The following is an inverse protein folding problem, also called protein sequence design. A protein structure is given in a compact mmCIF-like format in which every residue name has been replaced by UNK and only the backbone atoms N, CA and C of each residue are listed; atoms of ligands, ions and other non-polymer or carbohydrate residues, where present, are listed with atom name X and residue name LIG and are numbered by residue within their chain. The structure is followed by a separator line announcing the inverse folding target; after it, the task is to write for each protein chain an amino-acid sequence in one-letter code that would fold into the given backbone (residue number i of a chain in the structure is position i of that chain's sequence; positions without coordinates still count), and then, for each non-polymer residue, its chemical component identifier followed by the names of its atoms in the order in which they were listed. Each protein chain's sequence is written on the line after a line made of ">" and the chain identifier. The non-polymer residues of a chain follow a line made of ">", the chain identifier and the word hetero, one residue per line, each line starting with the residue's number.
data_IF_252708190558
#
_entry.id   IF_252708190558
#
_cell.length_a   1.000
_cell.length_b   1.000
_cell.length_c   1.000
_cell.angle_alpha   90.00
_cell.angle_beta   90.00
_cell.angle_gamma   90.00
#
_symmetry.space_group_name_H-M   'P 1'
#
loop_
_entity.id
_entity.type
_entity.pdbx_description
1 polymer ?
#
# COMPACT_ATOMS: atom_id res chain seq x y z
N UNK A 1 24.84 -92.28 9.66
CA UNK A 1 24.55 -92.24 8.10
C UNK A 1 23.72 -91.71 7.80
N UNK A 2 23.78 -90.62 6.59
CA UNK A 2 22.98 -90.10 5.70
C UNK A 2 22.09 -89.61 6.28
N UNK A 3 21.59 -88.18 5.78
CA UNK A 3 20.93 -87.30 4.47
C UNK A 3 19.66 -86.68 5.28
N UNK A 4 18.91 -86.37 4.88
CA UNK A 4 19.13 -85.14 3.61
C UNK A 4 18.48 -83.41 4.42
N UNK A 5 18.78 -82.60 3.05
CA UNK A 5 18.34 -81.01 3.66
C UNK A 5 16.72 -80.62 3.29
N UNK A 6 16.19 -80.17 3.84
CA UNK A 6 15.48 -78.60 2.32
C UNK A 6 15.75 -77.51 3.20
N UNK A 7 15.74 -75.92 2.59
CA UNK A 7 15.80 -74.87 2.38
C UNK A 7 14.06 -74.40 2.86
N UNK A 8 14.35 -72.85 3.36
CA UNK A 8 13.62 -72.15 2.72
C UNK A 8 13.90 -70.81 4.17
N UNK A 9 13.89 -69.89 2.86
CA UNK A 9 14.31 -68.33 3.10
C UNK A 9 13.01 -67.47 3.77
N UNK A 10 13.20 -66.58 4.65
CA UNK A 10 12.04 -65.81 4.69
C UNK A 10 13.02 -64.33 5.89
N UNK A 11 13.35 -63.34 5.47
CA UNK A 11 12.70 -62.51 4.97
C UNK A 11 12.45 -61.28 6.62
N UNK A 12 13.60 -60.23 6.89
CA UNK A 12 13.28 -59.52 8.02
C UNK A 12 12.10 -58.76 7.99
N UNK A 13 11.44 -58.35 9.20
CA UNK A 13 10.73 -57.35 9.44
C UNK A 13 11.05 -56.60 10.37
N UNK A 14 11.89 -55.42 10.31
CA UNK A 14 12.43 -54.91 11.55
C UNK A 14 11.50 -54.08 12.04
N UNK A 15 10.53 -53.99 12.54
CA UNK A 15 8.98 -53.18 13.11
C UNK A 15 9.56 -52.18 13.62
N UNK A 16 10.16 -50.95 12.73
CA UNK A 16 9.79 -49.47 12.70
C UNK A 16 8.57 -48.77 13.37
N UNK A 17 8.11 -48.80 14.69
CA UNK A 17 7.04 -47.52 15.02
C UNK A 17 6.99 -46.46 14.60
N UNK A 18 6.29 -46.60 13.73
CA UNK A 18 5.62 -45.14 13.23
C UNK A 18 5.73 -44.10 14.15
N UNK A 19 5.98 -43.51 14.07
CA UNK A 19 5.66 -42.28 14.57
C UNK A 19 4.79 -41.39 14.35
N UNK A 20 3.56 -41.21 15.57
CA UNK A 20 2.85 -40.72 14.94
C UNK A 20 2.60 -39.65 14.13
N UNK A 21 2.79 -39.53 12.48
CA UNK A 21 2.34 -38.29 11.78
C UNK A 21 1.94 -37.05 12.71
N UNK A 22 2.04 -36.17 13.07
CA UNK A 22 1.37 -35.43 13.46
C UNK A 22 0.52 -34.16 12.22
N UNK A 23 -0.92 -34.63 12.62
CA UNK A 23 -1.45 -33.37 11.80
C UNK A 23 -1.38 -32.09 12.17
N UNK A 24 -1.42 -31.71 11.12
CA UNK A 24 -0.98 -29.94 10.86
C UNK A 24 -2.40 -29.60 10.93
N UNK A 25 -2.15 -29.54 12.35
CA UNK A 25 -3.68 -28.55 12.44
C UNK A 25 -3.94 -27.23 12.24
N UNK A 26 -3.27 -26.35 11.04
CA UNK A 26 -3.11 -25.32 11.14
C UNK A 26 -4.41 -25.26 9.62
N UNK A 27 -5.03 -24.39 9.45
CA UNK A 27 -6.26 -23.48 8.28
C UNK A 27 -5.31 -23.13 7.42
N UNK A 28 -6.04 -23.33 5.87
CA UNK A 28 -5.99 -22.33 4.98
C UNK A 28 -5.09 -21.15 5.59
N UNK A 29 -6.26 -20.64 6.00
CA UNK A 29 -6.11 -19.12 6.99
C UNK A 29 -5.17 -18.60 7.54
N UNK A 30 -4.80 -19.89 8.37
CA UNK A 30 -3.55 -20.22 9.15
C UNK A 30 -2.29 -20.03 8.59
N UNK A 31 -2.01 -20.99 7.72
CA UNK A 31 -0.94 -21.18 6.85
C UNK A 31 -0.59 -20.03 5.83
N UNK A 32 -2.21 -19.08 5.11
CA UNK A 32 -1.57 -17.89 4.50
C UNK A 32 -1.30 -16.72 5.72
N UNK A 33 -1.55 -17.16 6.61
CA UNK A 33 -1.34 -15.51 7.83
C UNK A 33 0.10 -16.07 8.39
N UNK A 34 0.56 -17.13 8.45
CA UNK A 34 2.06 -17.55 8.60
C UNK A 34 3.46 -17.28 7.21
N UNK A 35 2.85 -17.38 6.25
CA UNK A 35 3.66 -17.06 5.31
C UNK A 35 3.90 -15.27 4.73
N UNK A 36 4.79 -14.96 4.95
CA UNK A 36 5.26 -13.49 4.43
C UNK A 36 5.09 -13.15 3.40
N UNK A 37 5.00 -14.22 2.36
CA UNK A 37 4.70 -13.81 0.70
C UNK A 37 3.62 -14.16 0.35
N UNK A 38 2.12 -14.39 1.43
CA UNK A 38 1.13 -14.05 0.95
C UNK A 38 0.43 -13.11 1.80
N UNK A 39 1.39 -12.17 2.57
CA UNK A 39 0.39 -11.38 3.32
C UNK A 39 -0.53 -10.43 2.55
N UNK A 40 -0.49 -10.21 1.11
CA UNK A 40 -1.36 -9.41 0.30
C UNK A 40 -2.47 -10.50 0.00
N UNK A 41 -2.44 -11.80 -0.20
CA UNK A 41 -4.14 -12.59 -0.02
C UNK A 41 -4.52 -12.30 1.18
N UNK A 42 -3.94 -12.44 2.41
CA UNK A 42 -4.69 -12.46 3.53
C UNK A 42 -5.57 -11.30 3.79
N UNK A 43 -4.82 -10.16 3.75
CA UNK A 43 -5.68 -8.79 3.59
C UNK A 43 -6.54 -8.31 2.46
N UNK A 44 -6.41 -9.13 1.39
CA UNK A 44 -7.51 -9.37 0.49
C UNK A 44 -8.87 -9.98 0.63
N UNK A 45 -8.35 -11.37 1.69
CA UNK A 45 -9.84 -12.21 2.27
C UNK A 45 -9.99 -11.68 3.67
N UNK A 46 -9.91 -11.03 4.23
CA UNK A 46 -9.88 -9.89 5.45
C UNK A 46 -10.71 -8.66 4.66
N UNK A 47 -10.47 -8.25 3.75
CA UNK A 47 -11.02 -6.80 3.36
C UNK A 47 -12.64 -7.69 2.43
N UNK A 48 -12.31 -8.19 1.92
CA UNK A 48 -13.69 -9.19 1.07
C UNK A 48 -14.53 -9.49 1.93
N UNK A 49 -14.08 -10.02 3.64
CA UNK A 49 -14.70 -11.02 3.94
C UNK A 49 -14.95 -12.51 4.04
N UNK A 50 -13.93 -12.71 2.80
CA UNK A 50 -14.03 -14.13 2.12
C UNK A 50 -13.33 -15.44 3.41
N UNK A 51 -12.71 -15.00 4.19
CA UNK A 51 -12.05 -15.30 5.33
C UNK A 51 -13.06 -16.27 6.23
N UNK A 52 -14.31 -15.97 6.24
CA UNK A 52 -15.45 -16.56 7.11
C UNK A 52 -15.73 -17.52 6.31
N UNK A 53 -15.95 -17.37 4.45
CA UNK A 53 -15.95 -18.85 3.78
C UNK A 53 -14.92 -19.97 4.02
N UNK A 54 -13.97 -19.42 4.21
CA UNK A 54 -12.49 -20.26 4.31
C UNK A 54 -12.58 -20.71 5.42
N UNK A 55 -12.86 -20.21 6.34
CA UNK A 55 -13.03 -20.81 7.83
C UNK A 55 -13.93 -22.14 7.80
N UNK A 56 -14.87 -22.15 6.69
CA UNK A 56 -15.72 -23.42 6.78
C UNK A 56 -15.16 -24.65 6.98
N UNK A 57 -16.21 -25.76 7.15
CA UNK A 57 -15.76 -27.30 7.25
C UNK A 57 -15.35 -27.54 5.31
N UNK A 58 -13.81 -27.65 5.46
CA UNK A 58 -13.79 -27.62 3.89
C UNK A 58 -14.38 -29.35 3.84
N UNK A 59 -13.35 -29.35 2.51
CA UNK A 59 -12.16 -29.45 1.80
C UNK A 59 -12.21 -28.09 0.93
N UNK A 60 -11.50 -27.20 0.70
CA UNK A 60 -10.81 -26.38 -0.39
C UNK A 60 -9.64 -26.82 -1.30
N UNK A 61 -9.64 -25.71 -2.15
CA UNK A 61 -8.24 -25.88 -3.02
C UNK A 61 -8.06 -24.54 -3.08
N UNK A 62 -6.76 -24.04 -2.34
CA UNK A 62 -6.93 -22.70 -2.72
C UNK A 62 -5.66 -21.64 -3.69
N UNK A 63 -5.83 -21.46 -4.83
CA UNK A 63 -4.63 -21.04 -5.46
C UNK A 63 -3.75 -19.88 -5.09
N UNK A 64 -3.12 -19.84 -4.18
CA UNK A 64 -2.26 -18.36 -3.35
C UNK A 64 -1.68 -17.79 -4.49
N UNK A 65 -1.78 -16.83 -4.73
CA UNK A 65 -0.85 -15.93 -5.58
C UNK A 65 0.04 -15.40 -4.47
N UNK A 66 1.56 -14.95 -5.13
CA UNK A 66 2.26 -14.34 -4.35
C UNK A 66 2.07 -12.69 -3.99
N UNK A 67 3.20 -12.14 -3.04
CA UNK A 67 2.93 -10.73 -2.94
C UNK A 67 3.80 -9.85 -4.90
N UNK A 68 4.80 -10.84 -5.26
CA UNK A 68 5.07 -10.20 -5.99
C UNK A 68 4.05 -10.36 -7.57
N UNK A 69 3.37 -11.61 -7.36
CA UNK A 69 2.37 -11.76 -8.56
C UNK A 69 1.17 -10.87 -8.17
N UNK A 70 0.51 -10.62 -7.64
CA UNK A 70 -0.31 -9.31 -7.43
C UNK A 70 0.47 -8.21 -7.85
N UNK A 71 1.79 -7.77 -7.31
CA UNK A 71 2.36 -5.91 -7.57
C UNK A 71 2.36 -6.14 -9.29
N UNK A 72 2.86 -7.61 -9.92
CA UNK A 72 3.16 -7.70 -11.17
C UNK A 72 1.32 -7.64 -11.95
N UNK A 73 0.29 -8.27 -11.76
CA UNK A 73 -0.70 -7.69 -12.04
C UNK A 73 -1.18 -6.63 -11.93
N UNK A 74 -0.77 -6.00 -10.73
CA UNK A 74 -1.23 -4.37 -10.81
C UNK A 74 -0.38 -3.45 -11.49
N UNK A 75 1.14 -3.60 -12.23
CA UNK A 75 1.98 -3.23 -13.25
C UNK A 75 1.21 -3.87 -14.52
N UNK A 76 0.70 -4.59 -14.59
CA UNK A 76 -0.09 -4.96 -15.74
C UNK A 76 -1.08 -4.65 -16.34
N UNK A 77 -2.14 -4.91 -15.40
CA UNK A 77 -3.26 -4.11 -15.78
C UNK A 77 -3.10 -2.95 -16.10
N UNK A 78 -2.47 -2.02 -15.09
CA UNK A 78 -2.31 -0.64 -15.37
C UNK A 78 -3.52 0.01 -14.10
N UNK A 79 -4.28 -0.81 -13.62
CA UNK A 79 -5.36 -0.77 -12.27
C UNK A 79 -4.99 0.09 -11.20
N UNK A 80 -5.27 0.68 -10.32
CA UNK A 80 -4.80 1.32 -9.06
C UNK A 80 -5.39 -0.12 -8.45
N UNK A 81 -4.47 -0.28 -7.37
CA UNK A 81 -5.05 -1.25 -5.98
C UNK A 81 -5.92 -0.73 -5.38
N UNK A 82 -6.04 0.24 -5.08
CA UNK A 82 -7.39 0.76 -4.60
C UNK A 82 -8.53 0.71 -5.13
N UNK A 83 -8.36 0.88 -6.76
CA UNK A 83 -9.50 0.58 -7.41
C UNK A 83 -10.16 -0.52 -7.63
N UNK A 84 -9.08 -1.99 -7.56
CA UNK A 84 -9.43 -3.38 -7.07
C UNK A 84 -10.35 -3.34 -5.82
N UNK A 85 -9.23 -2.58 -4.65
CA UNK A 85 -10.12 -2.76 -3.15
C UNK A 85 -11.24 -2.06 -2.83
N UNK A 86 -11.36 -1.06 -3.35
CA UNK A 86 -12.72 0.37 -3.38
C UNK A 86 -14.04 -0.81 -4.03
N UNK A 87 -14.17 -1.71 -4.57
CA UNK A 87 -15.03 -2.83 -5.41
C UNK A 87 -15.12 -3.90 -4.44
N UNK A 88 -15.49 -3.81 -3.57
CA UNK A 88 -15.64 -4.80 -2.77
C UNK A 88 -16.06 -6.19 -3.06
N UNK A 89 -17.10 -6.30 -4.05
CA UNK A 89 -17.51 -7.22 -4.89
C UNK A 89 -16.49 -7.73 -6.09
N UNK A 90 -16.15 -6.73 -6.37
CA UNK A 90 -15.43 -7.22 -7.72
C UNK A 90 -14.16 -8.12 -7.18
N UNK A 91 -13.54 -7.32 -5.93
CA UNK A 91 -12.51 -7.86 -4.91
C UNK A 91 -12.79 -9.59 -4.39
N UNK A 92 -13.86 -9.62 -3.94
CA UNK A 92 -14.68 -10.75 -3.59
C UNK A 92 -14.60 -11.67 -5.16
N UNK A 93 -15.05 -11.36 -5.79
CA UNK A 93 -15.23 -12.14 -7.16
C UNK A 93 -13.44 -12.56 -7.63
N UNK A 94 -12.90 -12.00 -7.44
CA UNK A 94 -11.34 -12.54 -8.28
C UNK A 94 -10.99 -13.39 -6.82
N UNK A 95 -11.29 -12.77 -5.76
CA UNK A 95 -10.88 -13.94 -4.68
C UNK A 95 -11.49 -15.55 -4.56
N UNK A 96 -12.79 -15.10 -4.56
CA UNK A 96 -13.73 -16.66 -4.90
C UNK A 96 -13.24 -17.07 -6.01
N UNK A 97 -12.27 -16.64 -7.24
CA UNK A 97 -11.98 -17.89 -8.81
C UNK A 97 -10.76 -17.85 -8.22
N UNK A 98 -9.83 -18.16 -6.71
CA UNK A 98 -8.90 -18.36 -6.96
C UNK A 98 -9.14 -19.70 -5.54
N UNK A 99 -10.34 -19.73 -5.34
CA UNK A 99 -11.08 -21.21 -3.98
C UNK A 99 -11.63 -21.90 -4.97
N UNK A 100 -11.53 -23.16 -4.71
CA UNK A 100 -12.13 -24.35 -5.91
C UNK A 100 -12.77 -25.12 -4.03
N UNK A 101 -14.07 -25.49 -4.56
CA UNK A 101 -14.62 -26.72 -3.45
C UNK A 101 -13.81 -27.74 -3.88
N UNK A 102 -13.54 -28.58 -2.87
CA UNK A 102 -12.99 -30.05 -2.90
C UNK A 102 -11.61 -29.80 -2.69
N UNK A 103 -10.84 -30.84 -2.60
CA UNK A 103 -9.63 -31.43 -2.26
C UNK A 103 -9.47 -31.65 -3.45
N UNK A 104 -8.16 -31.22 -4.48
CA UNK A 104 -7.63 -31.40 -5.51
C UNK A 104 -5.85 -30.75 -5.67
N UNK A 105 -5.45 -32.15 -5.15
CA UNK A 105 -3.87 -32.15 -4.85
C UNK A 105 -3.45 -32.47 -6.23
N UNK A 106 -2.06 -31.91 -6.83
CA UNK A 106 -1.11 -32.34 -8.26
C UNK A 106 -1.61 -33.18 -8.81
N UNK A 107 -1.48 -34.55 -8.12
CA UNK A 107 -1.58 -35.89 -8.16
C UNK A 107 -3.29 -36.42 -9.09
N UNK A 108 -4.21 -35.31 -8.31
CA UNK A 108 -5.39 -35.89 -9.16
C UNK A 108 -5.72 -34.80 -10.44
N UNK A 109 -4.20 -34.20 -11.28
CA UNK A 109 -4.59 -32.98 -12.00
C UNK A 109 -4.21 -33.63 -13.52
N UNK A 110 -5.48 -33.32 -14.60
CA UNK A 110 -5.20 -33.71 -16.16
C UNK A 110 -4.65 -33.00 -16.83
N UNK A 111 -3.91 -32.50 -17.89
CA UNK A 111 -4.27 -32.23 -18.81
C UNK A 111 -5.38 -31.61 -19.48
N UNK A 112 -5.62 -30.05 -19.47
CA UNK A 112 -6.93 -29.98 -20.23
C UNK A 112 -8.07 -29.33 -18.99
N UNK A 113 -7.72 -29.99 -17.84
CA UNK A 113 -8.85 -30.26 -16.13
C UNK A 113 -9.16 -28.92 -16.10
N UNK A 114 -10.72 -28.62 -16.35
CA UNK A 114 -11.25 -27.73 -15.64
C UNK A 114 -11.73 -27.37 -14.07
N UNK A 115 -11.06 -26.92 -13.38
CA UNK A 115 -11.79 -26.68 -12.44
C UNK A 115 -12.90 -25.44 -11.69
N UNK A 116 -13.85 -26.15 -11.29
CA UNK A 116 -14.90 -25.30 -10.70
C UNK A 116 -14.51 -24.40 -9.95
N UNK A 117 -14.50 -22.60 -10.12
CA UNK A 117 -14.22 -21.95 -8.49
C UNK A 117 -15.81 -21.76 -7.90
N UNK A 118 -15.69 -21.04 -6.47
CA UNK A 118 -16.27 -20.26 -6.11
C UNK A 118 -17.03 -19.31 -6.22
N UNK A 119 -16.30 -18.23 -7.08
CA UNK A 119 -16.83 -17.27 -8.29
C UNK A 119 -17.87 -17.65 -9.35
N UNK A 120 -18.02 -19.20 -9.58
CA UNK A 120 -18.85 -19.62 -10.72
C UNK A 120 -18.27 -20.12 -11.94
N UNK A 121 -17.06 -19.41 -12.36
CA UNK A 121 -15.85 -19.85 -12.97
C UNK A 121 -15.21 -20.48 -12.94
N UNK A 122 -14.36 -21.57 -13.95
CA UNK A 122 -13.43 -22.62 -14.35
C UNK A 122 -12.29 -21.92 -14.20
N UNK A 123 -11.44 -22.63 -13.27
CA UNK A 123 -10.24 -22.59 -14.35
C UNK A 123 -9.26 -23.56 -15.00
N UNK A 124 -8.81 -23.61 -15.99
CA UNK A 124 -8.45 -24.80 -16.75
C UNK A 124 -6.71 -24.99 -16.21
N UNK A 125 -6.21 -25.73 -16.48
CA UNK A 125 -5.43 -27.02 -15.79
C UNK A 125 -4.40 -27.30 -17.57
N UNK A 126 -3.49 -26.49 -17.41
CA UNK A 126 -2.29 -26.43 -18.89
C UNK A 126 -0.93 -28.09 -17.92
N UNK A 127 -0.71 -29.27 -18.09
CA UNK A 127 0.40 -29.74 -17.94
C UNK A 127 1.09 -29.51 -18.78
N UNK A 128 2.63 -29.46 -18.23
CA UNK A 128 3.85 -29.31 -19.03
C UNK A 128 4.77 -30.30 -18.13
N UNK A 129 5.74 -29.00 -18.45
CA UNK A 129 7.29 -28.82 -17.38
C UNK A 129 6.92 -28.65 -16.11
N UNK A 130 5.77 -27.71 -15.95
CA UNK A 130 5.46 -27.47 -14.91
C UNK A 130 3.50 -27.09 -15.17
N UNK A 131 2.73 -27.12 -14.10
CA UNK A 131 1.59 -27.08 -13.46
C UNK A 131 0.83 -25.51 -13.86
N UNK A 132 0.71 -24.96 -15.25
CA UNK A 132 0.09 -23.75 -15.54
C UNK A 132 -1.67 -23.60 -15.33
N UNK A 133 -2.08 -22.50 -14.86
CA UNK A 133 -3.68 -22.28 -14.73
C UNK A 133 -3.77 -21.38 -15.67
N UNK A 134 -4.47 -21.19 -16.59
CA UNK A 134 -5.46 -20.45 -17.44
C UNK A 134 -4.47 -19.42 -18.46
N UNK A 135 -3.37 -20.73 -18.59
CA UNK A 135 -2.02 -20.38 -19.84
C UNK A 135 -1.64 -19.12 -18.85
N UNK A 136 -1.61 -18.34 -17.54
CA UNK A 136 -0.82 -17.75 -17.03
C UNK A 136 -0.45 -17.83 -15.84
N UNK A 137 -1.13 -18.47 -15.02
CA UNK A 137 -0.22 -18.85 -13.53
C UNK A 137 0.70 -20.08 -13.11
N UNK A 138 2.14 -20.00 -13.28
CA UNK A 138 2.45 -21.30 -12.53
C UNK A 138 2.46 -21.46 -11.46
N UNK A 139 1.86 -22.88 -11.03
CA UNK A 139 2.01 -23.55 -10.01
C UNK A 139 3.32 -23.75 -9.10
N UNK A 140 4.04 -22.91 -8.32
CA UNK A 140 5.29 -22.56 -7.52
C UNK A 140 5.55 -23.79 -6.53
N UNK A 141 4.83 -23.78 -5.70
CA UNK A 141 4.92 -24.75 -4.75
C UNK A 141 3.28 -25.22 -5.06
N UNK A 142 3.24 -26.47 -4.76
CA UNK A 142 1.88 -27.55 -4.74
C UNK A 142 1.85 -28.20 -3.28
N UNK A 143 0.34 -28.95 -3.19
CA UNK A 143 0.65 -29.78 -2.03
C UNK A 143 0.74 -29.21 -0.59
N UNK A 144 0.38 -27.94 -0.16
CA UNK A 144 0.28 -27.37 1.19
C UNK A 144 -0.62 -27.95 1.69
N UNK A 145 -0.60 -29.61 2.49
CA UNK A 145 -1.93 -29.73 3.20
C UNK A 145 -2.41 -28.20 4.17
N UNK A 146 -3.66 -28.44 4.72
CA UNK A 146 -4.25 -27.28 5.64
C UNK A 146 -5.04 -28.45 6.08
N UNK A 147 -5.98 -28.00 7.36
CA UNK A 147 -6.75 -29.14 8.08
C UNK A 147 -8.28 -28.59 7.19
N UNK A 148 -8.55 -28.31 6.48
CA UNK A 148 -9.51 -27.49 5.92
C UNK A 148 -9.34 -27.88 4.64
N UNK A 149 -8.67 -28.15 3.94
CA UNK A 149 -7.77 -28.50 2.34
C UNK A 149 -6.89 -28.36 1.85
N UNK A 150 -6.11 -28.05 0.80
CA UNK A 150 -5.06 -27.71 0.07
C UNK A 150 -4.87 -26.58 -0.41
N UNK A 151 -3.30 -25.89 -0.10
CA UNK A 151 -3.08 -24.55 -1.01
C UNK A 151 -2.13 -24.97 -2.07
N UNK A 152 -1.67 -24.31 -3.03
CA UNK A 152 -0.81 -24.42 -4.24
C UNK A 152 -0.99 -23.15 -4.45
N UNK A 153 0.58 -22.49 -3.79
CA UNK A 153 0.99 -21.33 -4.59
C UNK A 153 1.54 -21.21 -6.27
N UNK A 154 0.82 -19.94 -6.48
CA UNK A 154 1.10 -19.60 -7.98
C UNK A 154 2.12 -17.88 -8.16
N UNK A 155 2.30 -18.07 -9.60
CA UNK A 155 3.21 -16.79 -9.48
C UNK A 155 2.54 -15.66 -10.45
N UNK A 156 1.51 -15.88 -10.91
CA UNK A 156 0.60 -14.72 -11.13
C UNK A 156 -0.88 -14.30 -10.73
N UNK A 157 -1.91 -13.97 -10.08
CA UNK A 157 -3.42 -13.57 -9.88
C UNK A 157 -4.01 -14.22 -10.94
N UNK A 158 -5.14 -15.30 -10.46
CA UNK A 158 -6.02 -15.31 -11.92
C UNK A 158 -6.99 -14.40 -12.00
N UNK A 159 -7.51 -13.80 -13.15
CA UNK A 159 -8.76 -12.91 -12.78
C UNK A 159 -9.41 -13.67 -13.84
N UNK A 160 -10.56 -13.43 -13.35
CA UNK A 160 -12.32 -14.30 -13.54
C UNK A 160 -12.18 -13.16 -15.54
N UNK A 161 -12.53 -14.01 -16.56
CA UNK A 161 -13.14 -13.46 -17.64
C UNK A 161 -14.22 -12.52 -17.27
N UNK A 162 -15.04 -12.43 -16.83
CA UNK A 162 -16.62 -12.18 -16.62
C UNK A 162 -15.65 -10.56 -15.98
N UNK A 163 -14.48 -10.76 -15.16
CA UNK A 163 -13.68 -9.47 -14.62
C UNK A 163 -13.21 -8.21 -15.70
N UNK A 164 -12.99 -9.07 -16.57
CA UNK A 164 -12.01 -8.31 -17.60
C UNK A 164 -13.27 -7.69 -19.08
N UNK A 165 -14.23 -8.78 -18.87
CA UNK A 165 -15.45 -8.41 -18.95
C UNK A 165 -16.35 -6.81 -19.06
N UNK A 166 -16.62 -6.79 -17.95
CA UNK A 166 -16.67 -5.77 -16.87
C UNK A 166 -16.01 -4.31 -16.96
N UNK A 167 -14.60 -4.52 -17.15
CA UNK A 167 -13.21 -3.43 -17.44
C UNK A 167 -13.61 -2.52 -18.99
N UNK A 168 -14.28 -3.98 -19.86
CA UNK A 168 -13.92 -3.81 -21.26
C UNK A 168 -16.30 -2.81 -21.36
N UNK A 169 -16.40 -3.05 -20.86
CA UNK A 169 -17.70 -2.88 -20.69
C UNK A 169 -17.96 -1.09 -20.69
N UNK A 170 -16.92 -1.06 -19.04
CA UNK A 170 -17.02 0.73 -18.45
C UNK A 170 -16.22 1.30 -19.37
N UNK A 171 -15.56 0.77 -20.69
CA UNK A 171 -14.86 1.96 -21.18
C UNK A 171 -15.42 1.67 -23.13
N UNK A 172 -16.57 1.47 -22.46
CA UNK A 172 -17.67 2.11 -23.75
C UNK A 172 -18.42 3.36 -23.92
N UNK A 173 -18.78 3.38 -22.19
CA UNK A 173 -20.22 4.60 -22.21
C UNK A 173 -19.04 5.48 -22.01
N UNK A 174 -18.04 5.96 -21.71
CA UNK A 174 -16.98 6.92 -21.52
C UNK A 174 -16.50 7.36 -23.25
N UNK A 175 -17.03 6.72 -23.75
CA UNK A 175 -16.97 6.83 -25.83
C UNK A 175 -17.47 7.75 -26.69
N UNK A 176 -18.93 7.77 -26.04
CA UNK A 176 -19.56 9.08 -26.45
C UNK A 176 -19.84 10.50 -26.54
N UNK A 177 -18.82 11.01 -25.72
CA UNK A 177 -18.46 12.67 -25.75
C UNK A 177 -17.40 12.67 -26.16
N UNK A 178 -16.96 12.86 -27.56
CA UNK A 178 -16.05 13.63 -28.17
C UNK A 178 -15.59 15.09 -27.72
N UNK A 179 -14.63 14.52 -26.68
CA UNK A 179 -14.10 16.40 -26.55
C UNK A 179 -13.37 16.64 -27.48
N UNK A 180 -13.62 18.02 -28.15
CA UNK A 180 -13.18 18.41 -29.10
C UNK A 180 -11.70 18.68 -28.96
N UNK A 181 -10.66 18.40 -29.92
CA UNK A 181 -8.94 18.52 -30.07
C UNK A 181 -9.26 20.34 -30.10
N UNK A 182 -9.26 21.02 -29.11
CA UNK A 182 -8.20 22.58 -29.15
C UNK A 182 -6.95 22.62 -28.74
N UNK A 183 -6.51 23.39 -29.03
CA UNK A 183 -5.02 23.64 -28.61
C UNK A 183 -4.74 24.05 -27.52
N UNK A 184 -3.28 23.98 -27.15
CA UNK A 184 -2.52 24.32 -26.04
C UNK A 184 -2.68 25.75 -26.30
N UNK A 185 -3.80 26.53 -25.30
CA UNK A 185 -3.85 28.10 -24.79
C UNK A 185 -3.34 27.40 -23.75
N UNK A 186 -2.09 28.22 -23.64
CA UNK A 186 -1.81 28.55 -22.11
C UNK A 186 -2.90 29.56 -21.43
N UNK A 187 -3.17 28.62 -19.74
CA UNK A 187 -4.07 29.46 -19.43
C UNK A 187 -3.94 30.86 -19.01
N UNK A 188 -4.70 31.61 -19.68
CA UNK A 188 -4.42 33.11 -19.71
C UNK A 188 -4.53 33.31 -18.08
N UNK A 189 -3.68 33.64 -17.01
CA UNK A 189 -3.53 33.62 -15.58
C UNK A 189 -4.31 35.01 -15.75
N UNK A 190 -5.55 35.50 -14.77
CA UNK A 190 -5.98 36.83 -14.93
C UNK A 190 -5.06 37.86 -14.46
N UNK A 191 -5.08 39.02 -15.05
CA UNK A 191 -4.02 39.94 -15.20
C UNK A 191 -4.13 40.55 -13.29
N UNK A 192 -4.97 39.94 -12.63
CA UNK A 192 -5.31 40.76 -10.58
C UNK A 192 -3.58 39.24 -9.98
N UNK A 193 -3.15 38.23 -10.63
CA UNK A 193 -2.49 37.64 -10.09
C UNK A 193 -0.96 37.99 -10.63
N UNK A 194 -0.27 38.84 -10.15
CA UNK A 194 1.30 39.48 -10.53
C UNK A 194 2.12 38.57 -9.59
N UNK A 195 1.82 38.32 -8.43
CA UNK A 195 2.49 37.69 -7.28
C UNK A 195 3.28 36.39 -7.41
N UNK A 196 3.83 35.77 -6.57
CA UNK A 196 4.18 34.36 -6.36
C UNK A 196 4.10 33.89 -5.18
N UNK A 197 3.56 32.43 -5.53
CA UNK A 197 3.35 31.24 -4.20
C UNK A 197 4.81 30.75 -4.26
N UNK A 198 5.00 29.75 -3.31
CA UNK A 198 6.34 28.44 -3.01
C UNK A 198 5.43 27.44 -2.58
N UNK A 199 5.94 26.28 -3.67
CA UNK A 199 5.33 25.23 -3.41
C UNK A 199 6.36 24.19 -3.25
N UNK A 200 6.32 22.78 -2.22
CA UNK A 200 7.74 22.02 -2.26
C UNK A 200 6.57 20.45 -2.16
N UNK A 201 7.08 19.61 -2.56
CA UNK A 201 6.39 17.97 -2.58
C UNK A 201 7.08 17.55 -1.40
N UNK A 202 6.14 16.87 -0.63
CA UNK A 202 6.79 15.99 0.30
C UNK A 202 5.96 14.34 -0.84
N UNK A 203 6.76 13.21 -1.00
CA UNK A 203 6.36 11.89 -1.33
C UNK A 203 6.30 11.13 0.07
N UNK A 204 5.32 10.87 0.39
CA UNK A 204 5.34 9.73 1.66
C UNK A 204 4.61 8.37 1.49
N UNK A 205 3.71 8.87 -0.06
CA UNK A 205 2.92 7.46 -0.20
C UNK A 205 4.18 6.12 -1.04
N UNK A 206 3.60 4.98 0.09
CA UNK A 206 4.53 3.48 0.50
C UNK A 206 4.34 3.23 -0.38
N UNK A 207 3.45 2.90 -1.79
CA UNK A 207 3.63 1.85 -3.07
C UNK A 207 3.82 2.69 -4.59
N UNK A 208 3.97 3.96 -4.02
CA UNK A 208 4.58 4.80 -5.26
C UNK A 208 6.11 4.41 -5.41
N UNK A 209 6.99 3.80 -6.27
CA UNK A 209 8.11 3.96 -6.33
C UNK A 209 9.04 5.17 -6.88
N UNK A 210 7.84 6.09 -7.32
CA UNK A 210 8.27 7.63 -8.21
C UNK A 210 6.86 8.41 -8.64
N UNK A 211 7.17 9.39 -8.00
CA UNK A 211 6.05 10.69 -8.56
C UNK A 211 6.55 11.44 -9.59
N UNK A 212 5.82 11.72 -10.54
CA UNK A 212 5.71 12.93 -11.70
C UNK A 212 4.29 13.99 -11.20
N UNK A 213 4.99 15.24 -10.96
CA UNK A 213 4.34 16.41 -10.66
C UNK A 213 3.79 17.19 -11.97
N UNK A 214 2.50 17.67 -11.63
CA UNK A 214 2.21 18.00 -12.87
C UNK A 214 1.53 19.48 -12.28
N UNK A 215 1.36 20.57 -12.70
CA UNK A 215 1.07 21.97 -12.37
C UNK A 215 0.36 22.59 -13.62
N UNK A 216 -0.70 22.86 -13.56
CA UNK A 216 -1.94 23.46 -14.47
C UNK A 216 -1.69 22.21 -15.95
N UNK A 217 -1.53 21.10 -15.73
CA UNK A 217 -2.01 19.92 -16.67
C UNK A 217 -0.15 20.05 -17.36
N UNK A 218 0.37 20.49 -16.62
CA UNK A 218 2.00 20.69 -17.12
C UNK A 218 3.23 20.08 -16.53
N UNK A 219 3.57 18.65 -16.83
CA UNK A 219 5.04 18.09 -16.08
C UNK A 219 5.86 18.76 -15.91
N UNK A 220 6.01 19.06 -14.69
CA UNK A 220 7.94 19.63 -14.44
C UNK A 220 8.50 18.73 -14.07
N UNK A 221 9.68 19.03 -15.10
CA UNK A 221 10.38 18.23 -15.43
C UNK A 221 11.79 18.21 -14.02
N UNK A 222 11.39 18.65 -13.39
CA UNK A 222 12.45 18.89 -12.05
C UNK A 222 11.70 18.19 -10.91
N UNK A 223 10.57 17.58 -11.10
CA UNK A 223 9.33 17.37 -10.10
C UNK A 223 9.17 15.93 -10.64
N UNK A 224 10.21 15.22 -11.53
CA UNK A 224 9.66 13.29 -12.35
C UNK A 224 10.61 12.19 -11.32
N UNK A 225 10.13 11.31 -11.40
CA UNK A 225 10.97 10.15 -11.03
C UNK A 225 11.29 10.55 -9.23
N UNK A 226 9.74 11.30 -8.54
CA UNK A 226 10.38 11.41 -7.41
C UNK A 226 10.62 10.51 -6.39
N UNK A 227 11.46 10.30 -5.75
CA UNK A 227 11.35 8.98 -5.08
C UNK A 227 10.64 8.88 -3.66
N UNK A 228 10.02 7.86 -3.55
CA UNK A 228 9.05 7.91 -1.85
C UNK A 228 10.21 7.78 -0.66
N UNK A 229 9.78 8.77 0.35
CA UNK A 229 10.26 9.49 1.57
C UNK A 229 11.30 10.40 1.37
N UNK A 230 10.93 11.42 0.16
CA UNK A 230 11.76 12.26 -0.42
C UNK A 230 10.81 13.51 -0.20
N UNK A 231 11.87 14.65 -0.05
CA UNK A 231 10.78 16.38 0.18
C UNK A 231 11.96 17.13 -0.62
N UNK A 232 11.11 18.00 -1.51
CA UNK A 232 11.82 18.72 -2.36
C UNK A 232 12.31 20.39 -1.16
N UNK A 233 12.81 21.07 -2.26
CA UNK A 233 12.98 22.40 -2.22
C UNK A 233 11.54 23.56 -2.63
N UNK A 234 11.47 24.62 -2.04
CA UNK A 234 10.35 25.05 -2.62
C UNK A 234 10.82 25.69 -4.14
N UNK A 235 9.33 25.31 -5.12
CA UNK A 235 9.60 25.72 -6.01
C UNK A 235 8.58 26.77 -6.38
N UNK A 236 9.25 28.34 -6.63
CA UNK A 236 8.20 29.28 -7.54
C UNK A 236 7.23 29.03 -8.35
N UNK A 237 5.85 29.30 -8.32
CA UNK A 237 4.80 29.32 -8.97
C UNK A 237 4.32 30.43 -8.83
N UNK A 238 3.43 31.23 -9.82
CA UNK A 238 2.68 32.31 -9.92
C UNK A 238 1.59 31.60 -8.76
N UNK A 239 1.22 32.91 -8.01
CA UNK A 239 -0.23 32.70 -7.25
C UNK A 239 -1.09 33.25 -8.06
N UNK A 240 -2.82 32.21 -7.79
CA UNK A 240 -3.68 32.45 -7.78
C UNK A 240 -4.02 30.89 -7.86
N UNK A 241 -5.24 30.25 -8.97
CA UNK A 241 -5.69 29.09 -8.92
C UNK A 241 -4.87 28.18 -10.03
N UNK A 242 -4.81 26.83 -8.92
CA UNK A 242 -4.08 26.14 -9.75
C UNK A 242 -4.40 24.77 -9.68
N UNK A 243 -4.27 23.93 -10.62
CA UNK A 243 -4.68 22.31 -10.56
C UNK A 243 -2.86 21.85 -10.17
N UNK A 244 -3.40 21.12 -8.86
CA UNK A 244 -1.95 20.12 -8.78
C UNK A 244 -2.01 19.00 -8.44
N UNK A 245 -1.33 18.28 -9.31
CA UNK A 245 -1.72 16.28 -9.87
C UNK A 245 0.00 15.47 -9.06
N UNK A 246 -0.06 14.63 -8.42
CA UNK A 246 0.65 13.74 -8.08
C UNK A 246 0.38 12.73 -8.87
N UNK A 247 1.42 12.16 -10.30
CA UNK A 247 1.09 11.10 -10.74
C UNK A 247 2.09 9.84 -10.51
N UNK A 248 1.82 8.65 -9.94
CA UNK A 248 2.94 7.63 -10.36
C UNK A 248 3.84 7.64 -11.29
N UNK A 249 4.74 7.55 -11.19
CA UNK A 249 6.31 7.51 -12.31
C UNK A 249 5.59 6.94 -13.59
N UNK A 250 5.70 6.70 -14.65
CA UNK A 250 5.42 6.23 -15.98
C UNK A 250 3.86 5.89 -15.99
N UNK A 251 2.94 6.21 -15.52
CA UNK A 251 1.22 6.71 -15.73
C UNK A 251 0.50 7.72 -15.99
N UNK A 252 -0.02 7.44 -16.48
CA UNK A 252 -1.33 8.66 -17.63
C UNK A 252 -1.17 9.37 -16.49
N UNK A 253 -1.60 10.69 -16.82
CA UNK A 253 -2.15 11.80 -15.74
C UNK A 253 -3.37 11.44 -15.36
N UNK A 254 -4.69 11.40 -15.77
CA UNK A 254 -5.56 10.66 -15.30
C UNK A 254 -5.82 10.10 -14.83
N UNK A 255 -4.64 9.23 -13.90
CA UNK A 255 -4.41 7.97 -13.06
C UNK A 255 -3.63 9.07 -11.93
N UNK A 256 -4.00 10.81 -11.61
CA UNK A 256 -3.10 11.37 -10.55
C UNK A 256 -4.00 10.81 -9.25
N UNK A 257 -2.93 10.46 -8.19
CA UNK A 257 -3.28 10.07 -7.05
C UNK A 257 -3.37 10.97 -6.15
N UNK A 258 -3.20 12.14 -6.45
CA UNK A 258 -3.43 13.29 -5.97
C UNK A 258 -4.15 14.90 -7.31
N UNK A 259 -5.27 14.97 -7.49
CA UNK A 259 -5.72 16.04 -8.10
C UNK A 259 -6.71 17.07 -7.18
N UNK A 260 -5.93 18.13 -6.68
CA UNK A 260 -6.29 19.24 -6.33
C UNK A 260 -6.48 20.79 -7.05
N UNK A 261 -7.69 21.60 -6.59
CA UNK A 261 -7.44 22.69 -7.30
C UNK A 261 -7.66 23.49 -6.12
N UNK A 262 -6.09 24.10 -6.04
CA UNK A 262 -5.81 25.40 -4.84
C UNK A 262 -5.74 26.61 -5.68
N UNK A 263 -6.15 28.11 -4.56
CA UNK A 263 -6.35 29.01 -4.52
C UNK A 263 -4.75 29.12 -4.18
N UNK A 264 -3.68 29.25 -4.81
CA UNK A 264 -2.19 29.44 -4.28
C UNK A 264 -2.35 31.24 -3.71
N UNK A 265 -1.82 31.75 -3.13
CA UNK A 265 -1.65 33.10 -2.29
C UNK A 265 -0.69 33.51 -2.54
N UNK A 266 -0.53 34.96 -2.85
CA UNK A 266 0.53 35.92 -2.91
C UNK A 266 1.47 35.98 -1.93
N UNK A 267 3.00 35.19 -2.26
CA UNK A 267 3.92 34.94 -1.00
C UNK A 267 3.75 33.98 0.21
N UNK A 268 2.28 32.99 -0.35
CA UNK A 268 2.56 31.86 0.62
C UNK A 268 3.45 30.87 0.47
N UNK A 269 3.87 30.09 1.27
CA UNK A 269 4.11 28.27 0.80
C UNK A 269 3.73 27.82 1.42
N UNK A 270 3.62 26.28 0.63
CA UNK A 270 2.89 25.37 0.23
C UNK A 270 3.88 24.04 0.46
N UNK A 271 3.29 22.93 1.65
CA UNK A 271 3.87 21.79 1.29
C UNK A 271 2.73 20.78 0.75
N UNK A 272 2.45 20.00 -0.32
CA UNK A 272 1.78 18.86 -1.39
C UNK A 272 2.39 17.68 -0.60
N UNK A 273 1.73 17.69 0.40
CA UNK A 273 1.80 15.77 0.32
C UNK A 273 0.81 14.70 -0.78
N UNK A 274 1.98 13.73 -0.22
CA UNK A 274 1.30 12.80 -1.40
C UNK A 274 1.45 11.57 -0.22
N UNK A 275 0.64 10.62 0.53
CA UNK A 275 1.21 10.12 1.98
C UNK A 275 -0.37 8.44 1.97
N UNK A 276 -0.02 7.93 2.91
CA UNK A 276 -0.98 6.50 3.06
C UNK A 276 -0.13 5.45 2.11
N UNK A 277 -0.89 4.32 1.70
CA UNK A 277 -0.46 3.47 1.59
C UNK A 277 -1.72 2.61 0.69
N UNK A 278 -1.93 2.23 -0.32
CA UNK A 278 -2.67 1.29 -1.55
C UNK A 278 -3.67 0.25 -0.48
N UNK A 279 -3.03 0.20 0.33
CA UNK A 279 -3.51 -1.09 1.76
C UNK A 279 -4.14 -1.06 2.70
N UNK A 280 -4.20 0.24 3.01
CA UNK A 280 -4.59 0.47 4.32
C UNK A 280 -6.39 1.89 3.93
N UNK A 281 -5.83 2.62 3.80
CA UNK A 281 -6.26 3.63 3.49
C UNK A 281 -6.27 4.30 1.58
N UNK A 282 -5.41 3.75 0.81
CA UNK A 282 -5.29 4.74 -0.56
C UNK A 282 -3.90 5.32 -0.04
N UNK A 283 -3.45 5.70 -1.68
CA UNK A 283 -2.45 7.25 -1.59
C UNK A 283 -3.48 8.21 -1.76
N UNK A 284 -3.06 9.22 -0.75
CA UNK A 284 -3.99 10.10 -0.43
C UNK A 284 -2.96 11.72 -0.80
N UNK A 285 -4.13 12.79 -0.65
CA UNK A 285 -3.35 14.13 -1.03
C UNK A 285 -3.51 14.80 -0.23
N UNK A 286 -2.32 15.67 0.79
CA UNK A 286 -3.02 17.17 1.02
C UNK A 286 -2.35 18.08 0.42
N UNK A 287 -3.00 19.26 0.53
CA UNK A 287 -2.27 20.89 0.23
C UNK A 287 -2.35 21.34 1.64
N UNK A 288 -0.79 21.63 2.11
CA UNK A 288 -0.93 22.07 3.73
C UNK A 288 0.01 23.58 3.19
N UNK A 289 -0.80 24.59 4.34
CA UNK A 289 0.00 25.77 4.13
C UNK A 289 0.94 26.21 5.53
N UNK A 290 2.36 25.99 4.66
CA UNK A 290 3.28 26.13 5.49
C UNK A 290 3.05 27.33 6.39
N UNK A 291 3.45 27.38 7.74
CA UNK A 291 3.48 28.47 8.22
C UNK A 291 4.70 29.02 8.69
N UNK A 292 5.32 30.13 7.84
CA UNK A 292 6.25 31.24 7.30
C UNK A 292 6.39 31.98 8.37
N UNK A 293 6.00 32.40 9.14
CA UNK A 293 6.03 33.84 10.33
C UNK A 293 7.27 34.23 10.16
N UNK A 294 7.26 35.65 9.63
CA UNK A 294 8.42 36.26 9.39
C UNK A 294 9.51 36.53 10.86
N UNK A 295 8.87 36.43 11.93
CA UNK A 295 10.06 36.69 13.43
C UNK A 295 10.56 35.36 13.48
N UNK A 296 10.77 33.87 12.93
CA UNK A 296 11.23 33.96 12.55
C UNK A 296 13.04 33.73 12.66
N UNK A 297 13.90 33.99 13.43
CA UNK A 297 15.32 34.59 13.75
C UNK A 297 16.32 33.32 14.93
N UNK A 298 17.97 33.67 14.81
CA UNK A 298 18.31 32.98 15.30
C UNK A 298 18.19 32.34 16.81
N UNK A 299 17.20 32.85 17.67
CA UNK A 299 16.75 32.40 19.16
C UNK A 299 15.65 31.46 18.54
N UNK A 300 14.87 31.17 17.98
CA UNK A 300 14.27 30.48 17.41
C UNK A 300 14.26 29.17 16.13
N UNK A 301 13.96 27.74 16.43
CA UNK A 301 13.55 26.84 15.42
C UNK A 301 11.98 26.80 15.56
N UNK A 302 11.55 26.66 14.53
CA UNK A 302 9.95 26.00 14.03
C UNK A 302 10.02 24.79 13.33
N UNK A 303 9.44 23.80 14.09
CA UNK A 303 9.59 22.44 13.53
C UNK A 303 7.62 22.34 13.59
N UNK A 304 7.35 22.15 12.37
CA UNK A 304 5.88 21.47 11.44
C UNK A 304 6.22 20.20 11.44
N UNK A 305 5.33 18.89 12.15
CA UNK A 305 5.69 17.89 11.83
C UNK A 305 4.26 17.31 11.18
N UNK A 306 4.27 16.06 10.17
CA UNK A 306 3.18 15.74 9.76
C UNK A 306 2.88 14.26 9.92
N UNK A 307 2.09 13.67 10.25
CA UNK A 307 1.44 12.30 10.71
C UNK A 307 1.01 11.31 9.57
N UNK A 308 1.64 11.03 8.64
CA UNK A 308 1.28 9.97 7.26
C UNK A 308 1.23 8.72 7.59
N UNK A 309 1.04 8.42 8.91
CA UNK A 309 1.10 6.43 8.86
C UNK A 309 0.02 6.55 9.35
N UNK A 310 -0.79 5.41 8.22
CA UNK A 310 -2.28 5.16 8.39
C UNK A 310 -2.86 4.35 9.34
N UNK A 311 -1.94 3.37 9.74
CA UNK A 311 -2.07 2.39 10.74
C UNK A 311 -1.91 2.61 12.13
N UNK A 312 -1.19 4.09 12.62
CA UNK A 312 -0.73 4.21 13.58
C UNK A 312 -1.64 5.25 14.53
N UNK A 313 -1.70 4.95 15.84
CA UNK A 313 -2.80 5.58 16.34
C UNK A 313 -2.17 7.53 16.05
N UNK A 314 -3.22 8.07 17.42
CA UNK A 314 -2.37 9.43 17.07
C UNK A 314 -1.39 9.60 17.86
N UNK A 315 -0.50 10.35 18.11
CA UNK A 315 0.45 10.47 18.53
C UNK A 315 1.33 11.69 19.16
N UNK A 316 2.34 11.82 19.96
CA UNK A 316 3.03 12.22 20.71
C UNK A 316 4.24 12.92 20.67
N UNK A 317 4.70 13.74 20.37
CA UNK A 317 6.22 13.87 20.44
C UNK A 317 6.62 14.36 21.81
N UNK A 318 7.68 14.06 22.69
CA UNK A 318 8.05 14.07 24.14
C UNK A 318 9.29 14.06 23.90
N UNK A 319 10.12 14.86 24.93
CA UNK A 319 11.54 14.93 24.91
C UNK A 319 11.85 13.84 25.77
N UNK A 320 12.88 13.18 26.19
CA UNK A 320 13.74 11.90 26.98
C UNK A 320 13.21 11.66 28.30
N UNK A 321 12.93 12.39 29.28
CA UNK A 321 12.08 12.59 30.44
C UNK A 321 10.33 12.98 30.24
N UNK A 322 9.86 12.49 29.48
CA UNK A 322 8.62 12.05 28.66
C UNK A 322 7.94 13.64 28.75
N UNK A 323 8.29 15.23 28.57
CA UNK A 323 7.73 16.12 28.84
C UNK A 323 7.03 16.50 27.19
N UNK A 324 5.65 16.62 26.83
CA UNK A 324 4.92 16.91 25.79
C UNK A 324 5.35 17.92 25.25
N UNK A 325 5.58 17.83 23.67
CA UNK A 325 6.90 18.96 23.25
C UNK A 325 5.34 19.39 22.22
N UNK A 326 4.82 18.23 21.48
CA UNK A 326 3.58 18.22 20.40
C UNK A 326 3.10 17.04 21.13
N UNK A 327 1.08 17.34 20.92
CA UNK A 327 0.62 15.88 21.35
C UNK A 327 -0.76 15.66 20.35
N UNK A 328 -1.52 14.61 20.42
CA UNK A 328 -2.44 14.60 19.74
C UNK A 328 -2.24 14.91 18.25
N UNK A 329 -1.36 14.12 17.69
CA UNK A 329 -1.10 14.20 16.35
C UNK A 329 -1.89 13.21 15.60
N UNK A 330 -2.76 12.92 14.69
CA UNK A 330 -3.38 12.12 14.27
C UNK A 330 -3.19 12.14 12.31
N UNK A 331 -3.10 10.66 12.17
CA UNK A 331 -3.36 10.79 10.51
C UNK A 331 -4.61 11.45 9.63
N UNK A 332 -4.19 12.47 8.75
CA UNK A 332 -5.36 13.60 8.21
C UNK A 332 -6.55 12.89 7.95
N UNK A 333 -8.04 13.63 8.98
CA UNK A 333 -8.69 13.02 8.99
C UNK A 333 -9.12 12.51 9.89
N UNK A 334 -8.43 11.84 10.67
CA UNK A 334 -9.11 10.44 11.69
C UNK A 334 -9.09 11.53 13.41
N UNK A 335 -9.16 12.67 13.20
CA UNK A 335 -9.73 13.37 14.11
C UNK A 335 -10.54 13.79 14.22
N UNK A 336 -11.63 14.50 15.25
CA UNK A 336 -12.67 15.20 14.71
C UNK A 336 -11.69 16.43 15.64
N UNK A 337 -12.00 17.42 15.37
CA UNK A 337 -11.97 18.73 15.51
C UNK A 337 -13.15 19.64 16.64
N UNK A 338 -12.61 20.34 17.40
CA UNK A 338 -13.58 21.23 18.07
C UNK A 338 -14.78 21.73 17.58
N UNK A 339 -14.47 22.08 16.44
CA UNK A 339 -15.30 22.55 15.57
C UNK A 339 -15.84 22.19 14.22
N UNK A 340 -15.82 20.94 14.50
CA UNK A 340 -16.68 19.82 13.85
C UNK A 340 -15.83 19.45 12.87
N UNK A 341 -14.53 19.88 12.10
CA UNK A 341 -14.05 20.02 11.14
C UNK A 341 -13.29 18.24 11.37
N UNK A 342 -12.37 17.83 10.50
CA UNK A 342 -10.94 17.45 11.10
C UNK A 342 -9.87 17.82 11.11
N UNK A 343 -8.76 16.94 11.76
CA UNK A 343 -7.43 17.16 11.38
C UNK A 343 -7.04 17.18 9.83
N UNK A 344 -5.51 18.35 9.81
CA UNK A 344 -5.12 17.99 8.40
C UNK A 344 -3.80 17.71 8.58
N UNK A 345 -3.43 16.45 9.78
CA UNK A 345 -2.44 15.90 9.82
C UNK A 345 -1.04 16.35 10.17
N UNK A 346 -1.27 18.10 10.66
CA UNK A 346 0.07 18.72 11.06
C UNK A 346 0.15 19.25 12.40
N UNK A 347 0.93 19.71 12.73
CA UNK A 347 1.49 20.77 13.51
C UNK A 347 2.83 20.93 13.98
N UNK A 348 2.51 22.45 13.95
CA UNK A 348 3.35 23.51 14.21
C UNK A 348 3.99 23.50 15.82
N UNK A 349 5.19 24.33 15.57
CA UNK A 349 5.25 24.60 17.38
C UNK A 349 7.08 25.15 17.03
N UNK A 350 7.18 26.27 17.88
CA UNK A 350 8.64 27.00 18.42
C UNK A 350 9.15 26.52 19.52
N UNK A 351 10.47 26.29 19.08
CA UNK A 351 11.64 25.85 20.45
C UNK A 351 13.00 26.68 19.88
N UNK A 352 13.76 26.66 20.99
CA UNK A 352 15.11 27.23 21.10
C UNK A 352 15.64 26.44 20.33
N UNK A 353 17.21 27.05 19.91
CA UNK A 353 17.94 25.89 19.35
C UNK A 353 18.88 25.35 20.06
N UNK A 354 19.29 24.19 19.60
CA UNK A 354 20.02 23.22 20.80
C UNK A 354 19.94 21.27 20.02
N UNK A 355 20.19 20.56 21.10
CA UNK A 355 20.14 18.96 20.93
C UNK A 355 18.94 18.81 21.39
N UNK A 356 18.41 18.24 21.03
CA UNK A 356 17.12 16.98 21.88
C UNK A 356 16.64 16.18 21.88
N UNK A 357 16.81 15.35 22.71
CA UNK A 357 16.28 13.53 22.81
C UNK A 357 15.14 13.41 22.89
N UNK A 358 14.59 13.69 21.55
CA UNK A 358 13.00 13.71 21.61
C UNK A 358 12.82 12.04 20.84
N UNK A 359 11.23 11.96 21.04
CA UNK A 359 10.68 10.80 20.99
C UNK A 359 8.75 10.83 20.37
N UNK A 360 8.74 10.19 19.66
CA UNK A 360 7.31 9.74 19.03
C UNK A 360 6.83 8.79 20.01
N UNK A 361 5.77 8.75 20.41
CA UNK A 361 4.92 8.08 21.06
C UNK A 361 3.76 8.41 20.78
N UNK A 362 2.52 6.80 20.84
CA UNK A 362 1.21 6.62 21.09
C UNK A 362 0.49 7.66 22.12
N UNK A 363 -0.20 8.64 21.31
CA UNK A 363 -0.77 9.58 22.45
C UNK A 363 -1.67 9.32 23.81
N UNK A 364 -1.11 10.16 24.57
CA UNK A 364 -1.64 9.55 26.41
C UNK A 364 -0.38 8.63 26.36
N UNK A 365 0.59 8.81 25.72
CA UNK A 365 2.05 7.50 25.67
C UNK A 365 1.97 6.01 26.72
N UNK A 366 0.81 5.62 25.82
CA UNK A 366 0.21 4.43 26.34
C UNK A 366 0.86 3.95 24.82
N UNK A 367 2.54 2.94 25.28
CA UNK A 367 2.72 1.98 24.12
C UNK A 367 4.57 1.74 24.39
N UNK A 368 5.12 1.72 23.57
CA UNK A 368 6.34 1.74 23.04
C UNK A 368 6.59 2.77 22.23
N UNK A 369 8.16 3.71 22.11
CA UNK A 369 8.62 4.93 21.69
C UNK A 369 8.49 4.25 19.68
N UNK A 370 7.44 5.08 19.03
CA UNK A 370 7.26 4.54 17.83
C UNK A 370 8.71 5.10 16.92
N UNK A 371 9.31 6.05 17.47
CA UNK A 371 10.16 6.86 16.72
C UNK A 371 11.19 7.26 17.45
N UNK A 372 12.30 6.58 17.61
CA UNK A 372 13.45 7.43 18.42
C UNK A 372 14.19 8.60 17.40
N UNK A 373 14.10 9.95 18.07
CA UNK A 373 14.54 11.04 17.81
C UNK A 373 15.49 11.29 18.95
N UNK A 374 16.16 10.68 19.66
CA UNK A 374 17.94 11.13 20.18
C UNK A 374 18.51 11.89 19.52
N UNK A 375 19.02 12.98 20.06
CA UNK A 375 20.03 13.90 19.47
C UNK A 375 19.50 14.40 18.20
N UNK A 376 18.39 14.94 18.34
CA UNK A 376 18.18 15.88 16.88
C UNK A 376 18.34 17.56 17.11
N UNK A 377 18.98 17.55 16.28
CA UNK A 377 19.85 19.19 16.05
C UNK A 377 18.51 20.12 15.45
N UNK A 378 18.45 21.06 16.38
CA UNK A 378 17.63 22.21 15.56
C UNK A 378 18.51 23.54 15.63
N UNK A 379 18.50 24.06 14.28
CA UNK A 379 19.40 25.25 14.25
C UNK A 379 18.21 26.28 14.57
N UNK A 380 18.84 27.83 14.75
CA UNK A 380 17.84 28.86 14.81
C UNK A 380 17.51 29.97 14.00
N UNK A 381 16.56 29.81 13.06
CA UNK A 381 16.34 30.80 12.01
C UNK A 381 15.73 30.08 11.09
N UNK A 382 15.49 28.64 11.19
CA UNK A 382 15.17 27.56 10.46
C UNK A 382 13.97 26.77 10.66
N UNK A 383 13.56 26.58 9.80
CA UNK A 383 11.68 25.96 9.61
C UNK A 383 12.42 24.52 9.08
N UNK A 384 11.41 23.74 10.16
CA UNK A 384 11.29 22.27 9.85
C UNK A 384 10.35 21.68 9.66
N UNK A 385 10.44 21.05 8.10
CA UNK A 385 9.38 19.96 8.43
C UNK A 385 9.50 18.51 8.72
N UNK A 386 9.11 18.00 9.36
CA UNK A 386 9.27 16.45 9.74
C UNK A 386 7.99 15.71 9.75
N UNK A 387 8.34 14.66 8.37
CA UNK A 387 6.89 14.10 8.32
C UNK A 387 7.38 12.61 8.61
N UNK A 388 6.75 11.74 9.23
CA UNK A 388 6.19 10.27 9.83
C UNK A 388 5.88 9.92 8.51
N UNK A 389 6.61 8.68 7.80
CA UNK A 389 5.40 7.52 6.98
C UNK A 389 6.06 6.32 7.21
N UNK A 390 5.24 5.24 6.54
CA UNK A 390 5.75 3.84 6.14
C UNK A 390 4.63 3.46 6.52
N UNK A 391 4.59 2.48 7.94
CA UNK A 391 3.56 1.77 8.58
C UNK A 391 3.69 1.90 10.47
N UNK A 392 3.04 1.75 11.28
CA UNK A 392 3.11 1.26 12.70
C UNK A 392 4.13 0.67 12.81
N UNK A 393 4.51 -0.34 12.25
CA UNK A 393 5.82 -1.53 12.24
C UNK A 393 7.13 -1.08 11.67
N UNK A 394 6.41 -0.05 11.12
CA UNK A 394 8.00 -0.04 10.52
C UNK A 394 8.49 1.52 9.98
N UNK A 395 8.28 2.40 10.96
CA UNK A 395 8.22 3.87 11.04
C UNK A 395 9.24 4.55 10.31
N UNK A 396 8.80 5.24 9.35
CA UNK A 396 9.93 6.45 8.45
C UNK A 396 10.01 7.82 9.13
N UNK A 397 10.84 8.68 8.76
CA UNK A 397 10.57 9.11 8.91
C UNK A 397 11.75 10.49 7.70
N UNK A 398 10.90 11.69 7.45
CA UNK A 398 11.88 12.11 6.23
C UNK A 398 12.38 13.90 6.69
N UNK A 399 12.75 14.58 6.67
CA UNK A 399 12.92 16.31 7.15
C UNK A 399 13.28 16.70 5.92
N UNK A 400 12.91 18.02 5.57
CA UNK A 400 13.16 19.01 4.98
C UNK A 400 13.64 20.61 5.72
N UNK A 401 14.79 21.12 5.27
CA UNK A 401 14.87 22.30 6.14
C UNK A 401 14.58 23.50 4.98
N UNK A 402 14.87 24.94 5.77
CA UNK A 402 14.72 25.87 5.16
C UNK A 402 14.62 26.89 5.71
N UNK A 403 15.52 28.19 5.18
CA UNK A 403 15.89 29.37 6.21
C UNK A 403 14.56 30.11 5.67
#
# INVERSE_FOLDING_TARGET
>A
MRKIALILSTLALLLMGALPLAAQDESIVDIASGNPDLSLLVQALQASGAAETLAGEGPFTVFAPTNDAFLALIAEMGVDPTTLMADQEALMGVLLYHVAEGEVTSDMLEDGQEIMTLAGETVTVSIGDSVVLNDAATVTTADIAASNGVVHVIDAVLVPPSFMDAMASSTEEAATEEAPAEAEEAVEVPEQYTGQSFIRIAHLAGDVNGADIYIDGVLRRALTDFAYGSITGYLAVPNGPHTLQVVPTGRDQGRAVVDAEVMLEDGAHYTIVAYGNAFSSGVEGAVLMDDRDPEINEGVARVTVFHGIPDAPAVDVVTADGTLVAGRIGYPGSLTLLNGGTNDGEFTFDVAPGTYDLAVVPNGQAGPVLIDLSGTELAGGTYYFVAAYGTAADPMVAVSTSN
#
